data_IF_350462369075
#
_entry.id   IF_350462369075
#
_cell.length_a   1.000
_cell.length_b   1.000
_cell.length_c   1.000
_cell.angle_alpha   90.00
_cell.angle_beta   90.00
_cell.angle_gamma   90.00
#
_symmetry.space_group_name_H-M   'P 1'
#
loop_
_entity.id
_entity.type
_entity.pdbx_description
1 polymer ?
#
# COMPACT_ATOMS: atom_id res chain seq x y z
N UNK A 1 -27.34 35.24 -9.66
CA UNK A 1 -26.58 35.89 -8.16
C UNK A 1 -26.28 34.45 -7.47
N UNK A 2 -25.57 33.64 -7.69
CA UNK A 2 -23.90 33.60 -7.55
C UNK A 2 -23.74 32.90 -6.43
N UNK A 3 -23.12 32.29 -6.54
CA UNK A 3 -22.19 31.17 -5.06
C UNK A 3 -22.92 30.20 -5.02
N UNK A 4 -22.75 28.93 -4.67
CA UNK A 4 -20.97 28.54 -4.23
C UNK A 4 -21.14 26.82 -4.59
N UNK A 5 -21.13 26.39 -5.31
CA UNK A 5 -20.25 24.98 -5.99
C UNK A 5 -19.32 24.85 -6.08
N UNK A 6 -18.55 25.21 -5.92
CA UNK A 6 -16.85 24.92 -6.09
C UNK A 6 -16.41 24.21 -4.18
N UNK A 7 -16.36 22.25 -4.49
CA UNK A 7 -15.84 21.93 -3.77
C UNK A 7 -14.81 22.38 -2.60
N UNK A 8 -14.48 22.59 -1.58
CA UNK A 8 -13.33 22.66 -1.08
C UNK A 8 -12.12 22.11 -0.93
N UNK A 9 -11.40 22.89 -0.98
CA UNK A 9 -9.71 22.78 -0.99
C UNK A 9 -9.63 21.22 -0.03
N UNK A 10 -9.89 21.16 1.05
CA UNK A 10 -10.13 19.78 2.05
C UNK A 10 -10.98 18.72 1.55
N UNK A 11 -11.84 18.70 0.57
CA UNK A 11 -12.79 17.99 0.02
C UNK A 11 -12.07 17.22 -1.12
N UNK A 12 -10.95 18.39 -1.57
CA UNK A 12 -10.03 17.64 -2.47
C UNK A 12 -9.14 17.04 -2.13
N UNK A 13 -8.52 17.10 -1.11
CA UNK A 13 -7.73 16.50 -0.31
C UNK A 13 -7.99 15.54 0.43
N UNK A 14 -9.10 15.38 0.87
CA UNK A 14 -10.15 13.92 1.79
C UNK A 14 -10.41 13.04 0.53
N UNK A 15 -10.06 13.29 -0.61
CA UNK A 15 -10.11 12.46 -1.74
C UNK A 15 -9.29 11.48 -1.72
N UNK A 16 -8.07 11.87 -1.63
CA UNK A 16 -6.75 11.05 -1.00
C UNK A 16 -6.91 10.08 0.24
N UNK A 17 -7.51 10.78 1.03
CA UNK A 17 -7.00 10.42 2.53
C UNK A 17 -8.02 9.13 2.79
N UNK A 18 -7.47 7.86 3.54
CA UNK A 18 -8.95 7.27 3.71
C UNK A 18 -9.61 7.51 5.44
N UNK A 19 -10.73 7.28 5.33
CA UNK A 19 -11.49 7.91 6.61
C UNK A 19 -11.28 7.50 7.66
N UNK A 20 -10.55 6.28 8.17
CA UNK A 20 -9.93 6.10 9.17
C UNK A 20 -8.90 7.31 9.80
N UNK A 21 -8.41 8.10 8.63
CA UNK A 21 -7.66 8.71 8.90
C UNK A 21 -8.16 10.17 9.21
N UNK A 22 -9.16 10.68 8.19
CA UNK A 22 -10.04 11.59 7.79
C UNK A 22 -10.29 11.74 9.74
N UNK A 23 -11.05 11.18 10.24
CA UNK A 23 -11.83 10.97 10.86
C UNK A 23 -10.66 11.24 12.46
N UNK A 24 -9.70 10.60 12.74
CA UNK A 24 -8.55 10.20 13.17
C UNK A 24 -8.80 11.21 14.21
N UNK A 25 -8.48 11.04 15.59
CA UNK A 25 -8.09 12.20 16.40
C UNK A 25 -6.78 12.80 16.29
N UNK A 26 -6.55 14.46 16.15
CA UNK A 26 -5.68 15.07 15.77
C UNK A 26 -4.14 15.26 16.79
N UNK A 27 -4.69 14.42 18.05
CA UNK A 27 -3.73 14.56 19.38
C UNK A 27 -3.16 13.69 19.54
N UNK A 28 -2.85 12.79 18.59
CA UNK A 28 -1.55 11.39 19.26
C UNK A 28 -0.41 11.71 18.49
N UNK A 29 0.46 11.74 19.44
CA UNK A 29 1.95 11.47 18.57
C UNK A 29 2.16 10.48 17.70
N UNK A 30 2.90 10.39 17.14
CA UNK A 30 3.53 9.56 16.06
C UNK A 30 4.89 8.77 16.35
N UNK A 31 4.82 7.60 15.92
CA UNK A 31 4.70 6.36 15.69
C UNK A 31 3.10 6.22 16.76
N UNK A 32 2.03 5.64 16.44
CA UNK A 32 0.70 5.16 17.13
C UNK A 32 0.13 4.30 16.47
N UNK A 33 -0.67 3.27 17.52
CA UNK A 33 -1.17 1.94 16.90
C UNK A 33 -2.33 2.08 17.72
N UNK A 34 -3.74 1.51 16.99
CA UNK A 34 -5.00 2.16 17.49
C UNK A 34 -5.53 0.65 17.57
N UNK A 35 -6.47 -0.20 18.17
CA UNK A 35 -7.07 -1.20 18.39
C UNK A 35 -8.39 -0.69 17.79
N UNK A 36 -9.16 -1.35 16.74
CA UNK A 36 -10.89 -1.37 16.18
C UNK A 36 -10.71 -2.80 15.66
N UNK A 37 -12.34 -3.14 15.52
CA UNK A 37 -13.13 -4.33 14.89
C UNK A 37 -13.27 -3.98 13.56
N UNK A 38 -13.05 -4.52 12.69
CA UNK A 38 -13.47 -4.48 11.75
C UNK A 38 -13.83 -5.50 10.71
N UNK A 39 -13.78 -5.46 8.97
CA UNK A 39 -14.16 -6.42 8.58
C UNK A 39 -13.02 -5.89 7.06
N UNK A 40 -12.18 -6.69 6.30
CA UNK A 40 -11.31 -6.65 5.08
C UNK A 40 -11.79 -7.24 4.10
N UNK A 41 -11.95 -6.48 3.10
CA UNK A 41 -12.09 -7.33 1.52
C UNK A 41 -11.24 -6.95 0.78
N UNK A 42 -10.49 -8.07 0.23
CA UNK A 42 -9.06 -7.79 -1.17
C UNK A 42 -10.24 -8.51 -2.45
N UNK A 43 -10.50 -6.97 -2.87
CA UNK A 43 -11.52 -7.67 -4.17
C UNK A 43 -10.89 -7.83 -5.62
N UNK A 44 -9.38 -8.53 -5.54
CA UNK A 44 -8.88 -8.70 -6.66
C UNK A 44 -9.17 -10.26 -7.26
N UNK A 45 -9.11 -10.86 -5.80
CA UNK A 45 -10.07 -12.08 -5.56
C UNK A 45 -10.32 -12.53 -4.75
N UNK A 46 -11.62 -11.84 -4.49
CA UNK A 46 -12.43 -12.36 -3.25
C UNK A 46 -12.33 -12.46 -2.06
N UNK A 47 -11.17 -12.35 -1.64
CA UNK A 47 -10.94 -12.81 0.23
C UNK A 47 -11.75 -12.27 1.08
N UNK A 48 -12.29 -12.54 2.35
CA UNK A 48 -12.82 -11.74 3.54
C UNK A 48 -12.67 -12.21 4.87
N UNK A 49 -11.56 -11.31 5.74
CA UNK A 49 -11.93 -11.17 6.96
C UNK A 49 -12.40 -10.77 7.32
N UNK A 50 -12.32 -10.88 8.83
CA UNK A 50 -13.35 -9.87 10.47
C UNK A 50 -12.64 -10.27 11.30
N UNK A 51 -12.40 -9.14 12.41
CA UNK A 51 -11.65 -9.70 13.64
C UNK A 51 -11.51 -7.64 13.94
N UNK A 52 -10.08 -8.25 14.71
CA UNK A 52 -9.56 -7.22 15.38
C UNK A 52 -8.49 -6.81 14.42
N UNK A 53 -8.13 -5.71 14.29
CA UNK A 53 -7.61 -4.91 13.43
C UNK A 53 -6.53 -3.85 14.23
N UNK A 54 -5.56 -3.21 13.85
CA UNK A 54 -4.78 -2.05 14.50
C UNK A 54 -4.19 -1.03 13.30
N UNK A 55 -5.18 0.03 13.48
CA UNK A 55 -5.00 1.03 12.63
C UNK A 55 -2.98 1.40 13.09
N UNK A 56 -1.68 1.71 12.11
CA UNK A 56 -0.61 2.10 12.17
C UNK A 56 -0.72 3.58 11.42
N UNK A 57 -0.41 4.48 12.67
CA UNK A 57 0.21 5.43 12.06
C UNK A 57 1.79 5.51 12.30
N UNK A 58 2.49 6.14 10.73
CA UNK A 58 3.96 6.24 10.48
C UNK A 58 4.51 7.29 10.03
N UNK A 59 5.46 7.85 9.83
CA UNK A 59 6.13 8.94 9.45
C UNK A 59 6.41 9.59 10.01
N UNK A 60 7.07 10.85 9.32
CA UNK A 60 7.29 12.16 10.05
C UNK A 60 6.46 13.72 10.41
N UNK A 61 6.65 14.75 10.11
CA UNK A 61 6.74 16.46 10.30
C UNK A 61 6.07 16.43 8.62
N UNK A 62 6.54 15.79 7.93
CA UNK A 62 6.60 15.88 6.44
C UNK A 62 5.75 14.68 5.55
N UNK A 63 5.82 13.64 5.29
CA UNK A 63 5.39 12.49 4.71
C UNK A 63 4.80 11.50 6.14
N UNK A 64 3.35 11.12 6.50
CA UNK A 64 3.03 10.18 7.11
C UNK A 64 2.36 8.78 6.08
N UNK A 65 1.97 7.91 6.90
CA UNK A 65 1.49 6.77 6.09
C UNK A 65 0.44 6.08 7.50
N UNK A 66 -0.33 5.44 6.82
CA UNK A 66 -1.23 4.73 7.46
C UNK A 66 -1.40 3.32 6.95
N UNK A 67 -1.41 2.29 7.79
CA UNK A 67 -1.41 0.94 7.54
C UNK A 67 -2.49 -0.24 8.42
N UNK A 68 -3.19 -1.16 8.13
CA UNK A 68 -3.48 -1.77 8.99
C UNK A 68 -2.37 -3.02 9.08
N UNK A 69 -2.70 -3.61 10.49
CA UNK A 69 -1.65 -5.00 11.19
C UNK A 69 -2.95 -5.43 11.93
N UNK A 70 -2.63 -7.21 12.08
CA UNK A 70 -3.32 -7.51 12.61
C UNK A 70 -3.88 -8.72 12.31
N UNK A 71 -4.50 -9.67 12.78
CA UNK A 71 -4.35 -11.04 12.00
C UNK A 71 -5.50 -11.18 10.75
N UNK A 72 -6.42 -10.32 11.18
CA UNK A 72 -7.76 -9.86 9.82
C UNK A 72 -6.65 -9.88 8.92
N UNK A 73 -5.75 -8.66 8.70
CA UNK A 73 -5.07 -8.51 7.75
C UNK A 73 -4.25 -9.76 7.26
N UNK A 74 -3.55 -10.77 7.67
CA UNK A 74 -3.12 -12.23 7.24
C UNK A 74 -4.11 -12.98 7.34
N UNK A 75 -4.93 -13.18 7.69
CA UNK A 75 -6.47 -13.99 7.33
C UNK A 75 -6.51 -13.78 5.85
N UNK A 76 -7.19 -12.17 5.56
CA UNK A 76 -7.31 -12.05 4.44
C UNK A 76 -6.26 -12.46 3.13
N UNK A 77 -5.38 -12.12 3.50
CA UNK A 77 -4.40 -12.87 2.66
C UNK A 77 -4.14 -13.86 2.14
N UNK A 78 -4.52 -14.89 3.30
CA UNK A 78 -4.18 -16.34 2.79
C UNK A 78 -5.51 -16.82 2.07
N UNK A 79 -6.96 -16.04 2.20
CA UNK A 79 -8.08 -16.22 1.89
C UNK A 79 -7.95 -16.02 0.32
N UNK A 80 -7.26 -14.61 -0.10
CA UNK A 80 -7.33 -14.37 -1.03
C UNK A 80 -6.30 -15.40 -2.41
N UNK A 81 -5.39 -15.72 -1.67
CA UNK A 81 -4.01 -16.73 -2.11
C UNK A 81 -5.20 -18.12 -2.63
N UNK A 82 -6.09 -18.36 -1.71
CA UNK A 82 -7.41 -19.86 -1.99
C UNK A 82 -8.32 -19.15 -3.22
N UNK A 83 -8.20 -17.75 -3.50
CA UNK A 83 -9.61 -17.52 -4.37
C UNK A 83 -9.02 -17.73 -5.81
N UNK A 84 -10.18 -17.73 -6.55
CA UNK A 84 -10.00 -18.18 -7.89
C UNK A 84 -11.18 -16.79 -8.77
N UNK A 85 -10.53 -17.07 -10.02
CA UNK A 85 -12.20 -16.08 -10.55
C UNK A 85 -13.54 -16.10 -10.00
N UNK A 86 -14.27 -15.29 -9.76
CA UNK A 86 -15.58 -15.84 -9.24
C UNK A 86 -15.96 -16.09 -8.11
N UNK A 87 -14.95 -16.56 -7.05
CA UNK A 87 -15.18 -17.09 -5.99
C UNK A 87 -15.18 -16.38 -4.76
N UNK A 88 -15.78 -16.26 -3.75
CA UNK A 88 -15.40 -15.51 -2.56
C UNK A 88 -15.21 -16.19 -1.35
N UNK A 89 -13.89 -16.05 -0.71
CA UNK A 89 -13.33 -17.01 0.48
C UNK A 89 -13.60 -16.17 1.77
N UNK A 90 -13.88 -16.86 2.67
CA UNK A 90 -14.10 -15.95 3.95
C UNK A 90 -13.19 -17.06 4.77
N UNK A 91 -12.24 -16.10 5.13
CA UNK A 91 -11.06 -16.69 6.26
C UNK A 91 -11.76 -17.42 7.32
N UNK A 92 -11.17 -18.22 8.49
CA UNK A 92 -11.55 -18.81 9.06
C UNK A 92 -12.53 -18.14 10.26
N UNK A 93 -12.04 -16.73 10.82
CA UNK A 93 -12.98 -16.16 11.52
C UNK A 93 -13.46 -15.50 10.79
N UNK A 94 -13.73 -14.60 9.85
CA UNK A 94 -14.81 -14.51 9.10
C UNK A 94 -16.10 -15.35 9.10
N UNK A 95 -15.52 -16.40 9.14
CA UNK A 95 -17.10 -17.47 9.42
C UNK A 95 -17.49 -18.13 9.91
N UNK A 96 -16.37 -17.91 11.21
CA UNK A 96 -16.85 -17.75 12.51
C UNK A 96 -18.24 -16.11 13.13
N UNK A 97 -17.83 -15.38 12.89
CA UNK A 97 -18.11 -14.15 12.92
C UNK A 97 -19.56 -13.98 12.02
N UNK A 98 -20.22 -14.57 10.59
CA UNK A 98 -21.30 -14.31 9.78
C UNK A 98 -22.17 -15.50 10.52
N UNK A 99 -23.14 -14.34 9.78
CA UNK A 99 -24.85 -15.48 9.62
C UNK A 99 -24.35 -16.67 9.04
N UNK A 100 -23.72 -17.79 9.62
CA UNK A 100 -23.40 -19.36 9.30
C UNK A 100 -25.06 -20.00 8.32
N UNK A 101 -26.08 -19.32 9.26
CA UNK A 101 -27.58 -19.86 8.67
C UNK A 101 -27.70 -19.62 7.41
N UNK A 102 -27.25 -18.16 7.12
CA UNK A 102 -27.89 -17.52 5.87
C UNK A 102 -26.90 -17.69 4.66
N UNK A 103 -25.66 -18.61 4.56
CA UNK A 103 -24.46 -18.97 3.75
C UNK A 103 -24.68 -20.28 3.47
N UNK A 104 -24.51 -20.45 2.63
CA UNK A 104 -24.14 -22.08 2.03
C UNK A 104 -22.67 -22.09 0.84
N UNK A 105 -21.54 -22.77 1.49
CA UNK A 105 -20.35 -22.76 1.55
C UNK A 105 -20.02 -24.15 1.19
N UNK A 106 -19.00 -24.36 0.20
CA UNK A 106 -18.44 -25.44 -0.09
C UNK A 106 -16.98 -25.57 0.90
N UNK A 107 -17.09 -26.68 1.37
CA UNK A 107 -15.09 -26.68 1.88
C UNK A 107 -13.99 -26.55 1.23
N UNK A 108 -12.96 -26.22 1.45
CA UNK A 108 -11.41 -26.31 0.95
C UNK A 108 -10.92 -27.48 1.88
N UNK A 109 -10.20 -28.08 1.26
CA UNK A 109 -9.28 -29.23 1.50
C UNK A 109 -8.25 -28.69 2.32
N UNK A 110 -7.98 -29.51 3.71
CA UNK A 110 -7.22 -28.81 4.10
C UNK A 110 -7.30 -27.22 4.82
N UNK A 111 -8.18 -26.87 4.56
CA UNK A 111 -8.24 -25.41 5.18
C UNK A 111 -9.18 -25.50 5.68
N UNK A 112 -9.12 -24.36 6.66
CA UNK A 112 -9.88 -24.24 7.58
C UNK A 112 -11.09 -22.50 7.09
N UNK A 113 -10.44 -22.26 5.89
CA UNK A 113 -11.02 -21.00 5.03
C UNK A 113 -12.44 -22.11 4.64
N UNK A 114 -13.43 -21.35 3.97
CA UNK A 114 -14.80 -21.82 3.45
C UNK A 114 -15.05 -20.85 1.84
N UNK A 115 -15.40 -21.93 1.40
CA UNK A 115 -15.45 -20.75 -0.18
C UNK A 115 -16.86 -20.54 0.25
N UNK A 116 -17.56 -19.42 -0.42
CA UNK A 116 -19.04 -19.27 -0.25
C UNK A 116 -19.62 -19.74 -2.00
N UNK A 117 -20.80 -20.70 -2.00
CA UNK A 117 -21.31 -20.98 -2.74
C UNK A 117 -22.72 -19.61 -3.08
N UNK A 118 -23.80 -19.70 -1.96
CA UNK A 118 -24.58 -18.51 -2.56
C UNK A 118 -24.97 -18.49 -0.80
N UNK A 119 -26.01 -17.03 -0.99
CA UNK A 119 -26.68 -16.80 -0.08
C UNK A 119 -28.33 -17.10 -0.14
N UNK A 120 -28.88 -18.08 1.16
CA UNK A 120 -29.79 -18.62 1.18
C UNK A 120 -31.39 -17.87 0.90
N UNK A 121 -31.00 -16.82 1.75
CA UNK A 121 -32.03 -15.32 2.03
C UNK A 121 -31.13 -14.23 1.01
N UNK A 122 -31.55 -13.87 -0.04
CA UNK A 122 -31.34 -12.69 -0.77
C UNK A 122 -31.67 -11.35 0.60
N UNK A 123 -30.67 -10.80 1.11
CA UNK A 123 -31.18 -9.48 2.12
C UNK A 123 -32.42 -8.85 1.52
N UNK A 124 -33.29 -9.33 2.20
CA UNK A 124 -34.92 -8.84 2.32
C UNK A 124 -34.90 -7.82 2.16
N UNK A 125 -33.92 -6.71 2.91
CA UNK A 125 -33.50 -5.45 3.43
C UNK A 125 -33.35 -4.59 2.53
N UNK A 126 -34.46 -3.29 2.07
CA UNK A 126 -33.67 -1.97 1.39
C UNK A 126 -32.23 -1.75 1.84
N UNK A 127 -31.37 -1.59 1.55
CA UNK A 127 -30.02 -1.30 2.22
C UNK A 127 -29.96 0.05 2.67
N UNK A 128 -30.92 1.46 2.27
CA UNK A 128 -31.60 2.03 3.07
C UNK A 128 -31.97 1.55 4.36
N UNK A 129 -32.52 0.39 4.64
CA UNK A 129 -33.25 0.39 5.83
C UNK A 129 -32.26 -0.72 7.03
N UNK A 130 -31.54 -1.19 6.29
CA UNK A 130 -30.24 -1.65 6.92
C UNK A 130 -29.25 -1.04 7.37
N UNK A 131 -28.99 0.04 6.07
CA UNK A 131 -28.23 0.88 6.72
C UNK A 131 -28.72 1.56 7.94
N UNK A 132 -29.99 2.50 7.66
CA UNK A 132 -30.74 2.94 8.99
C UNK A 132 -30.60 1.93 10.51
N UNK A 133 -30.45 1.01 9.88
CA UNK A 133 -31.21 -0.36 11.09
C UNK A 133 -29.09 -0.73 11.68
N UNK A 134 -28.08 -0.14 11.11
CA UNK A 134 -26.53 -0.82 11.25
C UNK A 134 -25.44 0.69 11.46
N UNK A 135 -26.20 1.48 10.63
CA UNK A 135 -25.37 2.93 10.48
C UNK A 135 -25.54 3.44 11.77
N UNK A 136 -26.02 3.02 12.90
CA UNK A 136 -25.63 3.43 14.08
C UNK A 136 -24.70 2.82 15.10
N UNK A 137 -24.28 1.46 14.14
CA UNK A 137 -22.92 1.05 14.47
C UNK A 137 -21.48 1.10 14.10
N UNK A 138 -21.88 2.36 12.52
CA UNK A 138 -20.97 2.53 11.78
C UNK A 138 -20.08 3.59 12.11
N UNK A 139 -19.34 3.82 13.14
CA UNK A 139 -18.63 5.12 13.14
C UNK A 139 -18.34 5.45 11.84
N UNK A 140 -18.85 7.18 11.77
CA UNK A 140 -18.98 8.03 10.58
C UNK A 140 -19.91 7.84 9.27
N UNK A 141 -20.82 7.20 9.36
CA UNK A 141 -21.93 6.41 8.28
C UNK A 141 -23.09 6.88 8.79
N UNK A 142 -23.43 8.53 9.36
CA UNK A 142 -24.68 8.78 8.78
C UNK A 142 -24.75 9.52 7.51
N UNK A 143 -24.82 8.53 6.43
CA UNK A 143 -24.61 8.75 4.94
C UNK A 143 -25.81 9.80 5.11
N UNK A 144 -25.70 10.87 4.90
CA UNK A 144 -26.54 12.02 4.11
C UNK A 144 -26.99 11.47 2.94
N UNK A 145 -28.37 11.63 2.39
CA UNK A 145 -29.23 10.82 1.37
C UNK A 145 -28.62 11.82 0.24
N UNK A 146 -27.49 12.56 -0.29
CA UNK A 146 -27.51 12.77 -1.25
C UNK A 146 -25.74 13.26 -1.56
N UNK A 147 -24.82 12.06 -0.21
CA UNK A 147 -23.28 11.81 -0.29
C UNK A 147 -23.12 10.48 -0.60
N UNK A 148 -22.00 10.07 -1.27
CA UNK A 148 -21.64 8.28 -1.44
C UNK A 148 -20.30 8.80 -0.01
N UNK A 149 -19.85 10.11 0.17
CA UNK A 149 -18.61 9.91 1.10
C UNK A 149 -18.97 11.41 2.11
N UNK A 150 -19.20 11.44 3.39
CA UNK A 150 -18.98 12.60 4.61
C UNK A 150 -18.51 13.45 4.40
N UNK A 151 -16.57 12.85 4.03
CA UNK A 151 -15.51 13.75 3.27
C UNK A 151 -15.84 14.63 2.97
N UNK A 152 -17.06 14.60 1.44
CA UNK A 152 -16.74 15.86 0.60
C UNK A 152 -17.92 16.44 1.01
N UNK A 153 -18.31 16.72 2.55
CA UNK A 153 -19.62 17.81 3.06
C UNK A 153 -18.06 18.14 4.15
N UNK A 154 -16.40 18.11 4.03
CA UNK A 154 -15.70 18.96 4.68
C UNK A 154 -16.08 20.41 4.50
N UNK A 155 -16.16 21.33 6.12
CA UNK A 155 -15.93 22.42 5.64
C UNK A 155 -14.18 23.02 6.08
N UNK A 156 -13.99 24.18 5.19
CA UNK A 156 -12.27 24.70 5.46
C UNK A 156 -12.00 24.57 7.08
N UNK A 157 -11.41 23.86 7.08
CA UNK A 157 -10.43 23.40 8.28
C UNK A 157 -8.83 23.30 8.40
N UNK A 158 -7.98 24.52 8.56
CA UNK A 158 -6.84 24.66 7.98
C UNK A 158 -5.78 23.87 8.99
N UNK A 159 -6.12 23.56 10.24
CA UNK A 159 -5.20 22.10 10.80
C UNK A 159 -5.52 20.79 10.45
N UNK A 160 -6.71 20.08 9.84
CA UNK A 160 -7.03 19.05 9.19
C UNK A 160 -6.29 19.50 7.91
N UNK A 161 -6.33 20.31 7.13
CA UNK A 161 -5.84 20.71 5.43
C UNK A 161 -4.59 20.03 5.96
N UNK A 162 -3.43 20.90 6.94
CA UNK A 162 -2.08 20.49 7.24
C UNK A 162 -1.87 18.96 7.49
N UNK A 163 -2.97 18.23 8.52
CA UNK A 163 -3.10 16.79 8.67
C UNK A 163 -3.17 16.22 7.26
N UNK A 164 -3.92 16.36 6.68
CA UNK A 164 -4.24 15.15 5.22
C UNK A 164 -3.15 15.59 4.13
N UNK A 165 -2.31 17.27 4.23
CA UNK A 165 -1.36 16.71 3.20
C UNK A 165 -0.30 16.23 3.49
N UNK A 166 -0.14 15.75 4.61
CA UNK A 166 1.02 14.36 4.85
C UNK A 166 0.83 13.20 4.45
N UNK A 167 -0.26 13.07 4.18
CA UNK A 167 -1.09 11.70 3.73
C UNK A 167 -0.36 11.39 1.96
N UNK A 168 -0.39 12.75 1.27
CA UNK A 168 -0.49 12.76 -0.14
C UNK A 168 0.64 13.09 -0.74
N UNK A 169 0.79 12.78 -2.07
CA UNK A 169 2.55 12.50 -2.85
C UNK A 169 2.46 14.18 -3.13
N UNK A 170 3.67 14.90 -2.95
CA UNK A 170 4.03 16.07 -3.35
C UNK A 170 3.26 16.19 -4.59
N UNK A 171 3.23 15.72 -5.34
CA UNK A 171 3.13 15.93 -7.11
C UNK A 171 1.95 16.12 -7.37
N UNK A 172 0.98 15.18 -6.59
CA UNK A 172 -0.54 15.32 -6.52
C UNK A 172 -0.74 16.79 -5.77
N UNK A 173 -0.46 17.04 -4.76
CA UNK A 173 -0.61 18.72 -3.95
C UNK A 173 -0.46 19.79 -4.43
N UNK A 174 1.00 19.57 -5.60
CA UNK A 174 0.75 20.75 -6.70
C UNK A 174 -0.34 20.82 -7.17
N UNK A 175 -0.59 20.16 -8.04
CA UNK A 175 -1.88 19.99 -8.95
C UNK A 175 -3.29 20.74 -8.10
N UNK A 176 -3.16 19.82 -6.60
CA UNK A 176 -4.24 20.46 -6.15
C UNK A 176 -4.35 22.21 -6.12
N UNK A 177 -3.52 22.50 -5.06
CA UNK A 177 -2.87 23.78 -5.43
C UNK A 177 -2.86 25.17 -6.47
N UNK A 178 -2.56 24.35 -7.22
CA UNK A 178 -2.22 24.91 -8.88
C UNK A 178 -3.70 25.51 -9.38
N UNK A 179 -4.54 24.27 -8.76
CA UNK A 179 -6.52 24.26 -9.30
C UNK A 179 -5.63 23.78 -10.73
N UNK A 180 -4.96 23.02 -10.70
CA UNK A 180 -4.93 22.10 -12.18
C UNK A 180 -5.80 20.49 -12.38
N UNK A 181 -6.49 19.88 -13.58
CA UNK A 181 -7.05 18.98 -13.47
C UNK A 181 -5.83 17.48 -13.11
N UNK A 182 -6.31 16.88 -12.07
CA UNK A 182 -5.31 15.84 -11.86
C UNK A 182 -5.21 14.60 -13.08
N UNK A 183 -6.01 14.57 -13.96
CA UNK A 183 -5.83 13.91 -15.33
C UNK A 183 -4.78 14.17 -15.98
N UNK A 184 -3.80 15.52 -15.73
CA UNK A 184 -2.25 15.84 -16.23
C UNK A 184 -1.28 15.13 -15.45
N UNK A 185 -1.89 14.18 -14.39
CA UNK A 185 -0.91 13.34 -13.97
C UNK A 185 -1.44 11.95 -14.52
N UNK A 186 -1.86 11.73 -15.04
CA UNK A 186 -2.06 10.61 -16.20
C UNK A 186 -1.20 10.27 -17.38
N UNK A 187 -0.09 9.47 -17.10
CA UNK A 187 0.59 9.13 -18.13
C UNK A 187 1.39 7.45 -18.24
N UNK A 188 1.73 7.66 -19.51
CA UNK A 188 2.71 6.32 -19.55
C UNK A 188 4.07 7.01 -19.67
N UNK A 189 5.05 6.56 -18.88
CA UNK A 189 6.15 7.02 -18.21
C UNK A 189 7.06 5.80 -18.17
N UNK A 190 8.11 6.08 -18.30
CA UNK A 190 9.35 4.89 -18.08
C UNK A 190 10.04 5.23 -16.89
N UNK A 191 9.59 4.49 -15.72
CA UNK A 191 9.68 4.98 -14.62
C UNK A 191 10.51 4.12 -13.33
N UNK A 192 11.50 3.94 -12.81
CA UNK A 192 11.98 2.86 -11.81
C UNK A 192 11.16 2.70 -10.03
N UNK A 193 11.13 1.38 -10.73
CA UNK A 193 10.13 1.04 -9.34
C UNK A 193 10.69 0.13 -8.36
N UNK A 194 11.04 0.36 -6.44
CA UNK A 194 11.95 0.09 -6.01
C UNK A 194 10.78 -0.71 -5.08
N UNK A 195 10.25 -1.97 -4.85
CA UNK A 195 9.96 -2.69 -3.70
C UNK A 195 10.42 -2.89 -2.78
N UNK A 196 10.26 -2.61 -1.66
CA UNK A 196 11.08 -2.95 -0.26
C UNK A 196 10.06 -3.69 0.35
N UNK A 197 10.72 -5.46 0.60
CA UNK A 197 9.91 -6.17 1.92
C UNK A 197 10.29 -6.04 3.13
N UNK A 198 9.94 -5.89 4.66
CA UNK A 198 10.87 -6.24 5.88
C UNK A 198 10.07 -7.17 6.50
N UNK A 199 10.41 -7.91 6.70
CA UNK A 199 10.44 -9.35 7.25
C UNK A 199 10.49 -8.90 8.36
N UNK A 200 9.42 -8.86 9.69
CA UNK A 200 9.71 -8.83 11.36
C UNK A 200 9.73 -10.02 11.68
N UNK A 201 10.71 -10.49 12.90
CA UNK A 201 10.27 -11.24 13.67
C UNK A 201 9.24 -11.59 14.53
N UNK A 202 8.67 -13.11 14.44
CA UNK A 202 7.25 -12.79 15.41
C UNK A 202 7.53 -12.90 16.78
N UNK A 203 6.44 -12.45 17.06
CA UNK A 203 6.15 -12.17 18.80
C UNK A 203 6.36 -11.16 19.26
N UNK A 204 6.35 -10.27 18.89
CA UNK A 204 6.50 -8.72 18.97
C UNK A 204 5.36 -8.56 19.53
N UNK A 205 5.09 -7.27 20.02
CA UNK A 205 3.44 -6.59 20.69
C UNK A 205 3.10 -5.85 19.46
N UNK A 206 2.46 -5.57 19.02
CA UNK A 206 1.33 -4.19 18.28
C UNK A 206 1.86 -3.12 18.12
N UNK A 207 1.97 -2.60 19.49
CA UNK A 207 3.27 -1.47 19.77
C UNK A 207 4.20 -1.49 19.30
N UNK A 208 5.20 -2.60 19.38
CA UNK A 208 6.41 -2.84 19.55
C UNK A 208 6.54 -3.04 17.83
N UNK A 209 5.92 -3.70 16.93
CA UNK A 209 5.92 -3.81 15.72
C UNK A 209 5.53 -2.08 15.29
N UNK A 210 4.92 -1.48 15.45
CA UNK A 210 4.29 -0.27 15.61
C UNK A 210 5.37 0.63 15.11
N UNK A 211 6.47 0.94 16.12
CA UNK A 211 7.43 1.45 16.52
C UNK A 211 8.67 0.59 15.64
N UNK A 212 8.65 -0.20 15.68
CA UNK A 212 9.84 -1.23 14.53
C UNK A 212 9.26 -0.39 12.87
N UNK A 213 8.13 -0.88 12.38
CA UNK A 213 8.08 -0.35 10.80
C UNK A 213 7.57 1.14 11.06
N UNK A 214 7.63 1.88 12.30
CA UNK A 214 7.80 3.51 12.01
C UNK A 214 9.28 3.99 11.69
N UNK A 215 10.14 3.33 12.41
CA UNK A 215 11.99 3.51 12.33
C UNK A 215 12.64 3.40 11.13
N UNK A 216 11.83 2.39 10.32
CA UNK A 216 12.58 1.68 8.95
C UNK A 216 11.56 2.90 8.12
N UNK A 217 10.38 3.47 8.21
CA UNK A 217 9.85 4.07 7.75
C UNK A 217 10.92 5.65 7.79
N UNK A 218 11.43 6.02 8.75
CA UNK A 218 12.00 6.95 8.89
C UNK A 218 13.65 6.69 8.06
N UNK A 219 14.24 5.68 8.27
CA UNK A 219 15.28 5.76 7.37
C UNK A 219 15.22 5.18 6.26
N UNK A 220 14.04 4.25 5.92
CA UNK A 220 13.68 4.29 4.01
C UNK A 220 13.52 5.83 3.39
N UNK A 221 12.41 6.86 4.19
CA UNK A 221 12.31 8.55 3.37
C UNK A 221 13.54 8.87 3.55
N UNK A 222 14.98 8.76 4.21
CA UNK A 222 16.07 9.27 4.10
C UNK A 222 16.61 8.63 2.55
N UNK A 223 16.59 7.39 2.86
CA UNK A 223 17.33 7.08 1.79
C UNK A 223 16.75 7.64 0.38
N UNK A 224 15.36 7.82 0.18
CA UNK A 224 14.77 7.98 -1.09
C UNK A 224 14.63 9.58 -0.94
N UNK A 225 14.39 10.37 -0.15
CA UNK A 225 15.11 11.87 -0.25
C UNK A 225 16.47 12.09 -1.01
N UNK A 226 17.53 11.51 -0.13
CA UNK A 226 18.59 11.46 -0.71
C UNK A 226 18.98 11.08 -2.07
N UNK A 227 18.27 10.14 -2.43
CA UNK A 227 18.06 10.01 -4.35
C UNK A 227 17.23 10.24 -4.99
N UNK A 228 16.56 11.33 -4.42
CA UNK A 228 15.13 12.16 -4.75
C UNK A 228 14.44 11.27 -5.69
N UNK A 229 14.21 9.91 -4.94
CA UNK A 229 12.74 8.95 -4.90
C UNK A 229 11.94 9.68 -4.22
N UNK A 230 10.77 9.00 -4.16
CA UNK A 230 9.33 8.70 -3.44
C UNK A 230 9.40 7.80 -2.97
N UNK A 231 8.25 7.41 -1.47
CA UNK A 231 7.71 6.62 -1.36
C UNK A 231 5.89 6.96 -1.86
N UNK A 232 5.92 6.00 -2.75
CA UNK A 232 4.33 5.71 -3.09
C UNK A 232 3.11 5.09 -1.81
N UNK A 233 3.40 3.79 -1.68
CA UNK A 233 2.40 3.28 -0.64
C UNK A 233 3.09 2.72 0.09
N UNK A 234 2.77 2.19 1.54
CA UNK A 234 2.72 1.57 2.30
C UNK A 234 2.10 0.56 2.98
N UNK A 235 2.07 -0.85 2.81
CA UNK A 235 1.23 -1.69 3.22
C UNK A 235 1.80 -3.06 3.65
N UNK A 236 0.69 -4.00 4.79
CA UNK A 236 1.15 -5.19 4.78
C UNK A 236 0.95 -6.05 3.80
N UNK A 237 1.88 -6.86 3.52
CA UNK A 237 2.24 -7.73 2.29
C UNK A 237 3.06 -9.24 2.97
N UNK A 238 2.43 -10.41 2.44
CA UNK A 238 4.02 -11.87 2.46
C UNK A 238 4.74 -11.41 3.83
N UNK A 239 3.65 -11.58 4.84
CA UNK A 239 4.33 -11.64 6.37
C UNK A 239 5.42 -10.62 6.57
N UNK A 240 5.18 -9.57 6.13
CA UNK A 240 5.85 -8.13 6.43
C UNK A 240 5.68 -7.10 6.24
N UNK A 241 6.10 -5.84 6.10
CA UNK A 241 5.86 -4.46 5.69
C UNK A 241 6.46 -4.27 4.21
N UNK A 242 5.64 -3.97 3.76
CA UNK A 242 6.15 -3.36 1.79
C UNK A 242 5.79 -1.92 1.56
N UNK A 243 7.08 -1.28 1.17
CA UNK A 243 6.97 0.21 0.68
C UNK A 243 7.19 -0.56 -1.09
N UNK A 244 6.28 0.60 -1.08
CA UNK A 244 6.07 0.73 -2.93
C UNK A 244 6.84 1.90 -3.38
N UNK A 245 8.66 2.27 -3.86
CA UNK A 245 9.14 3.40 -3.62
C UNK A 245 8.84 3.85 -5.54
N UNK A 246 9.58 5.03 -6.03
CA UNK A 246 9.50 5.17 -6.82
C UNK A 246 10.61 6.61 -7.03
N UNK A 247 10.79 6.53 -8.70
CA UNK A 247 11.83 7.54 -8.91
C UNK A 247 11.90 7.35 -10.65
N UNK A 248 11.50 9.23 -10.78
CA UNK A 248 11.30 9.16 -12.34
C UNK A 248 9.92 10.12 -12.52
N UNK A 249 9.42 9.79 -11.37
CA UNK A 249 8.10 10.87 -11.34
C UNK A 249 7.50 11.78 -12.14
N UNK A 250 6.27 12.42 -12.36
CA UNK A 250 6.49 13.74 -12.96
C UNK A 250 7.04 14.79 -12.35
N UNK A 251 7.57 15.89 -13.08
CA UNK A 251 8.82 16.71 -12.55
C UNK A 251 10.29 15.94 -12.27
N UNK A 252 10.19 14.94 -11.78
CA UNK A 252 11.70 14.05 -10.91
C UNK A 252 12.35 13.25 -12.24
N UNK A 253 12.52 13.49 -12.92
CA UNK A 253 12.83 12.29 -14.10
C UNK A 253 14.24 12.90 -14.49
N UNK A 254 15.17 11.96 -14.35
CA UNK A 254 16.67 12.18 -14.34
C UNK A 254 17.38 10.76 -15.32
N UNK A 255 18.85 11.40 -15.90
CA UNK A 255 19.58 10.41 -16.53
C UNK A 255 19.89 9.28 -15.61
N UNK A 256 20.49 9.37 -15.09
CA UNK A 256 21.34 8.62 -13.92
C UNK A 256 20.00 7.91 -12.47
N UNK A 257 18.85 8.52 -12.53
CA UNK A 257 17.51 7.93 -12.03
C UNK A 257 17.74 6.42 -11.43
N UNK A 258 18.36 5.57 -12.43
CA UNK A 258 19.00 4.09 -12.30
C UNK A 258 19.40 3.33 -11.48
N UNK A 259 20.89 4.19 -11.63
CA UNK A 259 21.46 4.07 -10.20
C UNK A 259 21.79 4.94 -9.19
N UNK A 260 20.94 5.53 -8.87
CA UNK A 260 20.33 6.40 -7.71
C UNK A 260 19.82 5.32 -7.23
N UNK A 261 18.24 4.94 -8.03
CA UNK A 261 17.81 3.94 -7.44
C UNK A 261 18.11 2.22 -6.59
N UNK A 262 19.33 2.13 -7.54
CA UNK A 262 19.81 0.86 -7.25
C UNK A 262 21.03 1.46 -5.49
N UNK A 263 21.19 2.54 -5.79
CA UNK A 263 22.41 2.42 -4.55
C UNK A 263 21.19 3.32 -3.35
N UNK A 264 19.79 3.79 -3.33
CA UNK A 264 19.32 3.89 -2.53
C UNK A 264 18.70 2.54 -1.90
N UNK A 265 18.17 1.70 -2.97
CA UNK A 265 17.82 0.15 -2.78
C UNK A 265 18.85 -0.27 -1.62
N UNK A 266 20.20 -0.27 -2.15
CA UNK A 266 20.99 -1.02 -1.18
C UNK A 266 21.59 -0.09 -0.30
N UNK A 267 21.29 1.19 0.32
CA UNK A 267 21.21 1.80 1.52
C UNK A 267 20.55 1.33 2.34
N UNK A 268 18.82 1.14 1.64
CA UNK A 268 17.97 0.97 2.94
C UNK A 268 18.26 -0.35 3.31
N UNK A 269 18.57 -1.31 2.10
CA UNK A 269 19.23 -2.69 2.45
C UNK A 269 19.55 -2.82 4.10
N UNK A 270 21.15 -2.21 3.81
CA UNK A 270 21.91 -2.31 4.32
C UNK A 270 21.48 -0.89 6.26
N UNK A 271 21.00 -0.10 5.84
CA UNK A 271 20.11 0.34 7.01
C UNK A 271 19.50 -0.17 7.66
N UNK A 272 18.32 -1.03 6.88
CA UNK A 272 17.09 -2.22 7.94
C UNK A 272 17.90 -3.31 8.06
N UNK A 273 19.54 -3.78 8.11
CA UNK A 273 20.14 -4.67 8.48
C UNK A 273 20.92 -4.58 9.55
N UNK A 274 21.17 -3.49 9.98
CA UNK A 274 21.92 -3.04 10.86
C UNK A 274 21.25 -2.42 11.79
N UNK A 275 20.39 -1.21 11.61
CA UNK A 275 19.61 -0.59 12.94
C UNK A 275 18.49 -1.32 13.57
N UNK A 276 18.05 -2.58 12.18
CA UNK A 276 16.66 -3.00 13.11
C UNK A 276 17.27 -4.66 13.46
N UNK A 277 17.01 -4.76 14.74
CA UNK A 277 17.27 -6.37 15.73
C UNK A 277 16.08 -6.93 15.63
N UNK A 278 15.28 -6.43 15.20
CA UNK A 278 13.81 -7.12 15.19
C UNK A 278 13.37 -7.63 13.16
N UNK A 279 14.62 -7.50 12.62
CA UNK A 279 14.20 -7.82 11.06
C UNK A 279 14.93 -9.20 11.01
N UNK A 280 13.59 -10.29 10.20
CA UNK A 280 14.24 -11.53 10.08
C UNK A 280 14.56 -11.15 8.28
N UNK A 281 14.10 -10.61 7.90
CA UNK A 281 14.74 -10.34 6.16
C UNK A 281 14.35 -9.51 5.56
N UNK A 282 15.10 -8.51 5.28
CA UNK A 282 14.82 -7.38 4.11
C UNK A 282 15.41 -7.52 2.59
N UNK A 283 13.98 -7.67 1.57
CA UNK A 283 14.38 -7.85 -0.05
C UNK A 283 13.79 -6.73 -0.51
N UNK A 284 14.56 -6.67 -1.78
CA UNK A 284 14.16 -5.42 -2.51
C UNK A 284 14.08 -5.90 -4.01
N UNK A 285 13.06 -5.45 -4.89
CA UNK A 285 13.26 -5.64 -6.34
C UNK A 285 13.06 -4.27 -6.63
N UNK A 286 14.05 -4.17 -8.06
CA UNK A 286 14.19 -2.82 -8.13
C UNK A 286 13.91 -3.14 -9.86
N UNK A 287 12.97 -2.17 -10.79
CA UNK A 287 12.86 -2.61 -11.92
C UNK A 287 12.70 -1.25 -13.11
N UNK A 288 12.76 -1.53 -13.89
CA UNK A 288 12.76 -0.25 -15.02
C UNK A 288 11.80 -0.30 -16.19
N UNK A 289 11.32 0.28 -16.55
CA UNK A 289 10.67 0.40 -17.78
C UNK A 289 9.23 1.33 -17.86
N UNK A 290 8.12 0.91 -18.65
CA UNK A 290 7.12 1.48 -19.01
C UNK A 290 5.84 1.40 -18.19
N UNK A 291 5.54 2.13 -16.89
CA UNK A 291 4.44 1.96 -16.29
C UNK A 291 3.08 3.24 -16.47
N UNK A 292 1.91 3.11 -16.58
CA UNK A 292 0.72 3.75 -16.17
C UNK A 292 1.69 4.66 -14.44
N UNK A 293 1.23 6.25 -14.80
CA UNK A 293 1.14 6.92 -13.24
C UNK A 293 -0.10 7.51 -13.43
N UNK A 294 -0.85 7.66 -12.10
CA UNK A 294 -1.90 8.50 -12.44
C UNK A 294 -2.75 8.54 -11.30
N UNK A 295 -3.84 9.45 -10.85
CA UNK A 295 -4.97 9.48 -9.57
C UNK A 295 -6.12 8.60 -10.33
N UNK A 296 -6.07 7.30 -9.34
CA UNK A 296 -7.28 5.88 -10.17
C UNK A 296 -8.21 6.44 -8.88
N UNK A 297 -9.20 5.84 -9.41
CA UNK A 297 -10.42 5.38 -7.80
C UNK A 297 -11.88 6.62 -8.52
N UNK A 298 -12.58 6.19 -7.53
CA UNK A 298 -13.90 7.46 -7.43
C UNK A 298 -13.61 8.44 -7.71
N UNK A 299 -14.52 9.51 -7.67
CA UNK A 299 -14.11 11.01 -7.92
C UNK A 299 -14.38 11.79 -6.30
N UNK A 300 -15.00 11.15 -5.65
CA UNK A 300 -15.04 11.20 -3.86
C UNK A 300 -13.59 10.25 -2.93
N UNK A 301 -12.51 9.09 -3.65
CA UNK A 301 -12.00 8.34 -3.14
C UNK A 301 -11.04 7.88 -4.06
N UNK A 302 -9.80 8.37 -4.24
CA UNK A 302 -8.94 7.77 -5.23
C UNK A 302 -7.21 8.42 -4.75
N UNK A 303 -6.70 7.19 -5.01
CA UNK A 303 -4.89 8.00 -5.22
C UNK A 303 -4.25 7.65 -6.19
N UNK A 304 -2.88 8.52 -5.84
CA UNK A 304 -1.83 8.34 -7.48
C UNK A 304 -1.24 6.60 -7.31
N UNK A 305 -1.22 6.33 -8.21
CA UNK A 305 -1.18 4.55 -8.13
C UNK A 305 -0.07 4.42 -9.63
N UNK A 306 1.02 3.74 -9.40
CA UNK A 306 1.79 2.64 -10.38
C UNK A 306 1.17 1.35 -11.13
N UNK A 307 1.40 1.26 -12.21
CA UNK A 307 0.47 0.06 -12.71
C UNK A 307 1.71 -0.47 -13.62
N UNK A 308 1.72 -1.35 -13.82
CA UNK A 308 2.44 -1.96 -15.14
C UNK A 308 2.95 -3.31 -14.86
N UNK A 309 3.61 -3.94 -16.08
CA UNK A 309 4.02 -5.48 -15.82
C UNK A 309 5.82 -5.14 -15.24
N UNK A 310 6.43 -4.21 -14.67
CA UNK A 310 7.54 -3.74 -14.35
C UNK A 310 7.10 -3.40 -12.76
N UNK A 311 6.10 -2.88 -12.39
CA UNK A 311 5.47 -2.87 -10.88
C UNK A 311 5.82 -4.26 -10.70
N UNK A 312 4.41 -5.01 -11.24
CA UNK A 312 4.29 -6.47 -10.76
C UNK A 312 5.77 -7.46 -10.33
N UNK A 313 6.62 -7.01 -11.43
CA UNK A 313 7.86 -8.19 -12.01
C UNK A 313 8.69 -7.46 -10.60
N UNK A 314 8.57 -5.95 -10.35
CA UNK A 314 9.53 -6.00 -8.73
C UNK A 314 9.13 -6.07 -7.50
N UNK A 315 7.41 -6.39 -7.43
CA UNK A 315 6.75 -6.95 -6.26
C UNK A 315 7.51 -8.61 -5.99
N UNK A 316 7.64 -9.31 -7.63
CA UNK A 316 7.81 -10.52 -7.35
C UNK A 316 9.24 -11.09 -7.29
N UNK A 317 10.33 -10.36 -7.32
CA UNK A 317 11.47 -10.45 -6.95
C UNK A 317 11.56 -10.10 -5.65
N UNK A 318 11.85 -9.03 -5.21
CA UNK A 318 11.67 -8.84 -3.34
C UNK A 318 10.99 -10.35 -2.50
N UNK A 319 10.07 -11.05 -3.71
CA UNK A 319 9.32 -11.85 -2.79
C UNK A 319 10.53 -13.48 -3.22
N UNK A 320 10.86 -13.69 -4.85
CA UNK A 320 11.45 -14.77 -5.08
C UNK A 320 12.83 -14.85 -4.52
N UNK A 321 13.52 -13.26 -4.51
CA UNK A 321 15.08 -13.32 -4.13
C UNK A 321 14.78 -12.85 -2.45
N UNK A 322 14.58 -13.20 -1.42
CA UNK A 322 14.63 -12.80 -0.29
C UNK A 322 15.83 -12.71 0.44
N UNK A 323 16.37 -11.29 1.06
CA UNK A 323 17.73 -10.88 1.25
C UNK A 323 18.21 -10.17 0.64
N UNK A 324 17.68 -10.22 -0.65
CA UNK A 324 18.85 -9.23 -1.52
C UNK A 324 18.61 -8.27 -2.41
N UNK A 325 19.15 -7.57 -2.59
CA UNK A 325 18.86 -6.21 -3.69
C UNK A 325 18.90 -7.08 -5.37
N UNK A 326 17.72 -7.33 -5.42
CA UNK A 326 17.76 -7.88 -7.30
C UNK A 326 16.95 -6.77 -7.82
N UNK A 327 17.60 -6.95 -9.22
CA UNK A 327 17.17 -6.24 -10.58
C UNK A 327 17.12 -6.86 -11.77
N UNK A 328 16.00 -6.48 -12.24
CA UNK A 328 16.15 -6.76 -14.17
C UNK A 328 17.05 -6.49 -15.23
N UNK A 329 17.25 -6.63 -15.81
CA UNK A 329 18.32 -6.22 -17.27
C UNK A 329 17.97 -4.74 -17.69
N UNK A 330 17.24 -4.41 -17.26
CA UNK A 330 16.39 -2.94 -17.74
C UNK A 330 17.44 -2.24 -16.65
N UNK A 331 16.79 -2.31 -15.87
CA UNK A 331 17.78 -1.27 -14.61
C UNK A 331 19.32 -1.78 -14.70
N UNK A 332 19.73 -2.83 -14.79
CA UNK A 332 20.98 -3.16 -14.87
C UNK A 332 21.65 -2.29 -15.94
N UNK A 333 21.10 -2.63 -16.92
CA UNK A 333 21.62 -1.93 -18.51
C UNK A 333 21.40 -0.39 -18.16
N UNK A 334 20.67 0.34 -18.16
CA UNK A 334 20.62 1.58 -18.04
C UNK A 334 20.81 2.53 -16.84
N UNK A 335 21.68 1.79 -15.90
CA UNK A 335 22.19 2.42 -14.63
C UNK A 335 23.46 3.01 -15.25
N UNK A 336 24.28 1.95 -16.02
CA UNK A 336 25.64 2.43 -16.70
C UNK A 336 26.48 1.95 -15.35
N UNK A 337 26.65 1.47 -14.27
CA UNK A 337 27.04 0.72 -13.59
C UNK A 337 28.12 0.08 -14.30
N UNK A 338 29.47 -0.46 -13.19
CA UNK A 338 30.27 -1.24 -14.14
C UNK A 338 29.44 -2.83 -13.18
N UNK A 339 29.84 -3.75 -14.62
CA UNK A 339 29.21 -4.99 -14.80
C UNK A 339 29.27 -5.77 -13.24
N UNK A 340 30.99 -5.89 -12.56
CA UNK A 340 31.33 -5.77 -11.20
C UNK A 340 30.50 -5.98 -10.38
N UNK A 341 29.40 -4.90 -10.19
CA UNK A 341 28.07 -4.98 -9.38
C UNK A 341 27.20 -5.65 -9.13
N UNK A 342 27.26 -6.71 -10.30
CA UNK A 342 25.57 -7.55 -10.63
C UNK A 342 26.72 -8.91 -10.58
N UNK A 343 25.48 -9.70 -10.08
CA UNK A 343 25.76 -11.12 -9.69
C UNK A 343 24.45 -11.32 -10.41
N UNK A 344 24.49 -12.54 -11.81
CA UNK A 344 23.59 -12.89 -11.81
C UNK A 344 22.69 -14.01 -11.06
N UNK A 345 21.35 -13.60 -10.87
CA UNK A 345 20.42 -14.80 -10.35
C UNK A 345 20.21 -16.11 -10.94
N UNK A 346 19.72 -16.84 -10.37
CA UNK A 346 18.61 -17.79 -10.77
C UNK A 346 17.54 -17.84 -11.34
N UNK A 347 17.34 -17.91 -12.44
CA UNK A 347 16.02 -18.30 -12.63
C UNK A 347 14.67 -18.91 -12.03
N UNK A 348 13.68 -18.10 -11.45
CA UNK A 348 12.29 -18.77 -10.76
C UNK A 348 11.09 -18.65 -11.26
N UNK A 349 10.62 -19.10 -11.62
CA UNK A 349 9.20 -18.83 -12.15
C UNK A 349 7.98 -18.47 -10.73
N UNK A 350 7.72 -17.08 -11.60
CA UNK A 350 6.59 -16.51 -10.30
C UNK A 350 5.35 -16.10 -11.08
N UNK A 351 4.40 -16.44 -10.41
CA UNK A 351 3.11 -16.00 -10.31
C UNK A 351 2.79 -14.70 -11.57
N UNK A 352 2.18 -14.86 -12.16
CA UNK A 352 1.73 -13.74 -13.57
C UNK A 352 2.84 -12.88 -14.20
N UNK A 353 4.58 -14.14 -14.45
CA UNK A 353 5.52 -13.63 -15.26
C UNK A 353 5.69 -14.46 -16.01
N UNK A 354 5.65 -14.42 -17.25
CA UNK A 354 6.10 -15.30 -18.50
C UNK A 354 7.54 -15.59 -19.03
N UNK A 355 8.09 -14.53 -18.97
CA UNK A 355 8.96 -14.36 -19.35
C UNK A 355 9.90 -12.72 -18.44
N UNK A 356 10.57 -13.23 -17.28
CA UNK A 356 11.36 -12.12 -16.38
C UNK A 356 12.61 -11.45 -17.16
N UNK A 357 13.42 -12.28 -18.24
CA UNK A 357 14.45 -12.05 -18.57
C UNK A 357 15.65 -12.81 -17.85
N UNK A 358 17.05 -11.96 -17.86
CA UNK A 358 17.99 -12.11 -17.46
C UNK A 358 17.89 -11.13 -15.85
N UNK A 359 17.84 -11.77 -14.66
CA UNK A 359 17.53 -11.09 -12.96
C UNK A 359 19.30 -10.87 -12.50
N UNK A 360 19.52 -10.02 -11.95
CA UNK A 360 20.94 -9.60 -11.02
C UNK A 360 20.11 -9.39 -9.85
N UNK A 361 21.35 -10.22 -9.24
CA UNK A 361 21.50 -9.52 -7.69
C UNK A 361 22.54 -8.10 -7.66
N UNK A 362 22.11 -6.71 -7.58
CA UNK A 362 23.23 -5.77 -6.93
C UNK A 362 23.66 -5.73 -5.68
N UNK A 363 24.95 -5.52 -6.16
CA UNK A 363 26.21 -5.64 -4.60
C UNK A 363 27.09 -4.28 -4.85
N UNK A 364 26.42 -3.32 -4.06
CA UNK A 364 27.46 -2.11 -3.40
C UNK A 364 28.68 -2.68 -3.02
N UNK A 365 29.67 -2.88 -3.93
CA UNK A 365 30.78 -3.08 -3.42
C UNK A 365 31.31 -1.84 -1.84
N UNK A 366 31.14 -2.31 -0.73
CA UNK A 366 31.82 -1.34 0.13
C UNK A 366 33.56 -1.67 -0.49
N UNK A 367 33.70 -0.15 -0.39
CA UNK A 367 34.84 0.42 -0.54
C UNK A 367 36.11 0.02 0.79
N UNK A 368 36.39 -1.48 0.28
CA UNK A 368 37.46 -2.04 1.83
C UNK A 368 38.61 -1.00 1.39
N UNK A 369 38.60 0.40 2.04
CA UNK A 369 40.00 0.74 2.14
C UNK A 369 40.54 0.57 3.43
#
# INVERSE_FOLDING_TARGET
>A
MGETQGLYKISKLAAHVPDLVVYSTLAKDIPYAEKFHGVLLFADVSGISAGKLSKVVIGDELSQYFLVIGRAVDEVRLAEGLAVAGTIILSPNAWELCDRDNIVIDRIENERAVKVRYMKREPSFSVEKYQDSVGAMVEHEHLTRDCVRKASRLTPNAELENTFRKYIMKTVLQKIDDGQPLEYLSEMRPATIVFVNLQFSGGQSEEGLCAAIHRAAIGIARQMVSHQGRINKVFMFDKGCTFLCLFGLPGDKREDERAHALQAACGIHDICQREFCNLKTVSIGVTTGPVFCGVVGHSVRHEYTVIGRKVNLAARLMMHYPGVVSCDSETCYYSKLPALYFNKLPKKAMKGIKDPGVLYQFMARKHSM
#
